data_IF_316360844988
#
_entry.id   IF_316360844988
#
_cell.length_a   1.000
_cell.length_b   1.000
_cell.length_c   1.000
_cell.angle_alpha   90.00
_cell.angle_beta   90.00
_cell.angle_gamma   90.00
#
_symmetry.space_group_name_H-M   'P 1'
#
loop_
_entity.id
_entity.type
_entity.pdbx_description
1 polymer ?
#
# COMPACT_ATOMS: atom_id res chain seq x y z
N UNK A 1 4.53 0.29 5.17
CA UNK A 1 5.17 -0.53 6.53
C UNK A 1 6.24 -1.03 5.13
N UNK A 2 6.78 -2.10 5.50
CA UNK A 2 7.95 -2.80 4.62
C UNK A 2 7.19 -4.23 3.53
N UNK A 3 8.39 -4.44 3.02
CA UNK A 3 8.12 -6.10 2.75
C UNK A 3 7.78 -6.98 3.71
N UNK A 4 7.92 -6.99 4.91
CA UNK A 4 7.78 -7.85 5.96
C UNK A 4 6.39 -8.08 6.19
N UNK A 5 5.67 -7.34 5.93
CA UNK A 5 3.94 -7.15 6.48
C UNK A 5 3.31 -7.39 4.95
N UNK A 6 3.91 -6.24 4.18
CA UNK A 6 2.98 -6.31 2.47
C UNK A 6 2.51 -7.41 2.18
N UNK A 7 3.82 -8.16 1.88
CA UNK A 7 4.08 -9.86 1.83
C UNK A 7 4.01 -10.75 2.66
N UNK A 8 4.45 -10.96 3.76
CA UNK A 8 4.16 -11.86 4.89
C UNK A 8 3.07 -11.56 5.61
N UNK A 9 2.82 -10.15 6.44
CA UNK A 9 1.48 -10.31 6.72
C UNK A 9 0.06 -10.10 6.10
N UNK A 10 0.25 -9.82 4.94
CA UNK A 10 -0.58 -10.17 3.83
C UNK A 10 -0.98 -11.60 3.47
N UNK A 11 0.04 -12.36 3.34
CA UNK A 11 -0.29 -13.76 3.47
C UNK A 11 -0.94 -14.56 3.98
N UNK A 12 -0.53 -14.67 5.49
CA UNK A 12 -1.09 -14.73 6.73
C UNK A 12 -2.78 -14.25 6.95
N UNK A 13 -2.92 -13.45 6.74
CA UNK A 13 -4.05 -12.88 7.26
C UNK A 13 -5.07 -13.12 6.19
N UNK A 14 -5.10 -13.41 4.42
CA UNK A 14 -5.45 -14.15 3.67
C UNK A 14 -5.82 -15.59 4.32
N UNK A 15 -4.49 -16.35 4.64
CA UNK A 15 -4.81 -17.75 5.07
C UNK A 15 -5.72 -17.92 6.10
N UNK A 16 -5.59 -17.24 7.40
CA UNK A 16 -6.38 -17.12 8.29
C UNK A 16 -7.60 -16.94 8.46
N UNK A 17 -8.27 -15.50 7.65
CA UNK A 17 -8.86 -14.79 7.44
C UNK A 17 -10.08 -15.29 6.37
N UNK A 18 -9.61 -15.43 5.24
CA UNK A 18 -10.29 -15.84 3.71
C UNK A 18 -10.49 -17.37 3.87
N UNK A 19 -9.49 -18.10 4.03
CA UNK A 19 -9.01 -19.95 3.55
C UNK A 19 -8.96 -19.65 2.21
N UNK A 20 -8.35 -18.86 1.80
CA UNK A 20 -7.62 -18.88 0.17
C UNK A 20 -6.48 -20.01 0.35
N UNK A 21 -6.60 -21.03 -0.76
CA UNK A 21 -5.69 -21.73 -0.61
C UNK A 21 -4.08 -20.89 -0.64
N UNK A 22 -2.55 -21.89 -0.12
CA UNK A 22 -1.63 -21.27 -0.53
C UNK A 22 -0.93 -20.52 -1.76
N UNK A 23 -1.28 -20.58 -2.85
CA UNK A 23 -1.17 -20.25 -4.43
C UNK A 23 -2.33 -19.07 -4.44
N UNK A 24 -3.56 -18.72 -3.90
CA UNK A 24 -3.97 -18.03 -3.73
C UNK A 24 -3.52 -16.68 -3.12
N UNK A 25 -3.08 -16.82 -2.02
CA UNK A 25 -2.65 -16.37 -0.86
C UNK A 25 -1.36 -15.87 -1.45
N UNK A 26 -0.71 -16.71 -1.72
CA UNK A 26 0.69 -15.93 -2.33
C UNK A 26 0.15 -14.84 -3.80
N UNK A 27 -0.26 -15.19 -4.37
CA UNK A 27 -0.69 -14.09 -5.27
C UNK A 27 -0.93 -13.01 -4.89
N UNK A 28 -2.11 -12.93 -3.57
CA UNK A 28 -2.61 -11.68 -2.69
C UNK A 28 -1.48 -10.86 -2.52
N UNK A 29 -0.60 -11.71 -1.64
CA UNK A 29 0.70 -11.25 -1.27
C UNK A 29 1.60 -10.41 -2.26
N UNK A 30 1.68 -11.19 -3.17
CA UNK A 30 2.97 -10.37 -4.66
C UNK A 30 2.05 -9.51 -5.22
N UNK A 31 0.66 -9.12 -5.39
CA UNK A 31 0.43 -8.15 -5.57
C UNK A 31 0.06 -7.09 -4.58
N UNK A 32 -0.12 -7.18 -3.33
CA UNK A 32 -0.05 -6.63 -2.32
C UNK A 32 1.93 -5.52 -2.52
N UNK A 33 2.76 -6.59 -2.62
CA UNK A 33 4.25 -6.17 -2.36
C UNK A 33 4.32 -5.43 -3.30
N UNK A 34 4.09 -5.77 -4.70
CA UNK A 34 4.31 -5.07 -5.98
C UNK A 34 3.67 -3.54 -6.17
N UNK A 35 2.67 -2.71 -5.12
CA UNK A 35 2.62 -1.86 -5.01
C UNK A 35 3.78 -0.59 -4.77
N UNK A 36 4.66 -1.09 -3.83
CA UNK A 36 5.99 -0.93 -3.72
C UNK A 36 7.06 -0.28 -4.90
N UNK A 37 7.02 -1.36 -5.86
CA UNK A 37 7.73 -2.06 -6.67
C UNK A 37 7.54 -1.56 -8.30
N UNK A 38 6.03 -1.25 -8.44
CA UNK A 38 5.53 -0.75 -9.84
C UNK A 38 5.61 0.76 -9.93
N UNK A 39 7.12 0.59 -10.14
CA UNK A 39 7.86 2.32 -10.43
C UNK A 39 8.18 2.35 -11.98
N UNK A 40 7.80 3.82 -11.52
CA UNK A 40 8.17 4.66 -13.02
C UNK A 40 9.73 4.47 -13.95
N UNK A 41 10.62 4.36 -13.14
CA UNK A 41 11.57 3.72 -13.93
C UNK A 41 12.06 2.20 -14.70
N UNK A 42 11.32 1.07 -14.02
CA UNK A 42 11.12 -0.14 -14.61
C UNK A 42 10.14 -0.41 -15.25
N UNK A 43 9.02 0.19 -15.12
CA UNK A 43 7.60 0.33 -15.76
C UNK A 43 6.89 1.34 -16.48
N UNK A 44 7.62 2.69 -16.51
CA UNK A 44 6.97 3.49 -16.85
C UNK A 44 7.35 3.60 -18.88
N UNK A 45 6.72 3.64 -19.45
CA UNK A 45 6.53 3.81 -21.01
C UNK A 45 5.60 3.41 -21.69
N UNK A 46 5.78 3.35 -22.96
CA UNK A 46 4.51 2.81 -23.76
C UNK A 46 4.19 1.40 -23.68
N UNK A 47 3.12 1.19 -23.15
CA UNK A 47 2.81 -0.47 -22.85
C UNK A 47 1.90 -0.79 -24.35
N UNK A 48 2.51 -1.44 -25.00
CA UNK A 48 1.57 -2.96 -26.42
C UNK A 48 1.26 -4.05 -26.04
N UNK A 49 -0.29 -4.29 -25.17
CA UNK A 49 -0.71 -5.29 -25.17
C UNK A 49 -0.94 -6.27 -25.85
N UNK A 50 -0.46 -7.78 -26.16
CA UNK A 50 -0.21 -8.69 -26.58
C UNK A 50 -0.97 -10.22 -26.19
N UNK A 51 -1.66 -10.95 -27.17
CA UNK A 51 -2.16 -12.11 -26.91
C UNK A 51 -1.21 -13.09 -27.08
N UNK A 52 -0.30 -13.15 -27.55
CA UNK A 52 0.86 -14.20 -28.35
C UNK A 52 2.31 -13.81 -27.14
N UNK A 53 2.65 -14.97 -26.36
CA UNK A 53 3.63 -14.91 -26.00
C UNK A 53 5.02 -14.94 -26.65
N UNK A 54 4.54 -15.34 -27.69
CA UNK A 54 5.93 -15.62 -28.95
C UNK A 54 5.07 -14.79 -30.27
N UNK A 55 6.75 -14.13 -30.90
CA UNK A 55 6.45 -13.04 -31.88
C UNK A 55 6.16 -13.83 -33.15
N UNK A 56 4.72 -13.50 -34.26
CA UNK A 56 4.65 -13.84 -35.21
C UNK A 56 5.52 -14.27 -36.37
N UNK A 57 6.61 -12.65 -36.72
CA UNK A 57 7.29 -12.94 -37.13
C UNK A 57 8.84 -12.34 -36.13
N UNK A 58 10.02 -12.17 -36.77
CA UNK A 58 11.28 -12.46 -36.26
C UNK A 58 10.91 -11.02 -34.99
N UNK A 59 10.04 -9.89 -35.85
CA UNK A 59 10.28 -8.63 -34.80
C UNK A 59 8.85 -7.94 -34.25
N UNK A 60 7.66 -9.23 -34.51
CA UNK A 60 6.55 -8.48 -34.80
C UNK A 60 5.54 -9.51 -33.42
N UNK A 61 4.70 -8.95 -32.65
CA UNK A 61 3.95 -9.13 -31.78
C UNK A 61 2.59 -8.89 -32.51
N UNK A 62 0.90 -10.04 -32.39
CA UNK A 62 -0.17 -9.26 -32.41
C UNK A 62 -0.65 -8.11 -30.96
N UNK A 63 -0.60 -7.12 -31.87
CA UNK A 63 -0.95 -6.06 -30.65
C UNK A 63 -2.48 -6.09 -30.75
N UNK A 64 -3.15 -5.89 -29.27
CA UNK A 64 -4.65 -5.97 -28.42
C UNK A 64 -4.63 -4.92 -28.29
N UNK A 65 -3.76 -3.53 -27.98
CA UNK A 65 -4.28 -2.67 -27.11
C UNK A 65 -2.88 -1.80 -27.06
N UNK A 66 -3.25 -0.42 -26.69
CA UNK A 66 -1.80 0.42 -26.38
C UNK A 66 -2.50 1.17 -24.63
N UNK A 67 -1.36 1.00 -24.02
CA UNK A 67 -1.64 1.65 -22.63
C UNK A 67 -0.27 2.79 -22.73
N UNK A 68 -0.95 3.77 -22.89
CA UNK A 68 0.12 5.37 -22.93
C UNK A 68 1.01 5.53 -21.55
N UNK A 69 -0.13 5.44 -20.51
CA UNK A 69 0.25 5.88 -19.53
C UNK A 69 0.07 4.69 -17.87
N UNK A 70 1.01 4.00 -17.84
CA UNK A 70 0.60 2.54 -17.24
C UNK A 70 0.76 3.53 -15.79
N UNK A 71 -0.23 3.26 -14.65
CA UNK A 71 0.01 3.36 -13.86
C UNK A 71 1.02 3.18 -12.59
N UNK A 72 2.08 3.83 -12.86
CA UNK A 72 3.01 3.21 -11.24
C UNK A 72 2.41 3.57 -10.00
N UNK A 73 2.98 2.67 -8.74
CA UNK A 73 2.39 3.12 -7.65
C UNK A 73 2.87 3.82 -6.70
N UNK A 74 4.62 3.34 -7.06
CA UNK A 74 5.70 3.86 -6.13
C UNK A 74 6.73 4.97 -7.11
N UNK A 75 7.38 6.06 -6.87
CA UNK A 75 8.06 7.17 -7.30
C UNK A 75 9.54 6.34 -6.64
N UNK A 76 10.68 5.89 -7.13
CA UNK A 76 11.62 5.05 -6.66
C UNK A 76 12.54 6.21 -6.60
N UNK A 77 13.71 6.60 -5.28
CA UNK A 77 14.61 6.65 -5.18
C UNK A 77 14.43 8.21 -4.52
N UNK A 78 15.60 8.87 -3.83
CA UNK A 78 15.68 10.48 -3.08
C UNK A 78 14.92 11.53 -4.14
N UNK A 79 14.98 11.64 -5.00
CA UNK A 79 13.98 12.27 -5.77
C UNK A 79 12.80 12.05 -6.39
N UNK A 80 11.86 11.02 -5.81
CA UNK A 80 9.88 11.28 -5.44
C UNK A 80 10.03 12.41 -4.63
N UNK A 81 10.56 12.54 -3.03
CA UNK A 81 10.35 13.29 -2.81
C UNK A 81 10.37 14.77 -3.05
N UNK A 82 10.86 15.03 -4.56
CA UNK A 82 11.48 16.42 -4.91
C UNK A 82 10.08 16.89 -5.89
N UNK A 83 9.67 15.79 -6.55
CA UNK A 83 8.44 15.69 -7.39
C UNK A 83 7.14 14.95 -7.17
N UNK A 84 6.25 15.17 -6.02
CA UNK A 84 5.70 14.52 -5.71
C UNK A 84 4.55 14.63 -6.98
N UNK A 85 3.78 13.30 -7.37
CA UNK A 85 2.69 13.49 -8.05
C UNK A 85 1.64 13.72 -6.78
N UNK A 86 0.37 14.20 -6.59
CA UNK A 86 -0.40 14.55 -5.40
C UNK A 86 -1.36 13.23 -5.11
N UNK A 87 -1.95 12.97 -6.73
CA UNK A 87 -2.91 11.76 -6.59
C UNK A 87 -2.02 10.23 -6.21
N UNK A 88 -1.05 9.86 -6.64
CA UNK A 88 -0.21 8.80 -6.23
C UNK A 88 -0.05 8.56 -4.59
N UNK A 89 0.51 9.18 -3.96
CA UNK A 89 1.10 9.23 -2.90
C UNK A 89 -0.31 8.92 -1.86
N UNK A 90 -1.09 9.93 -2.09
CA UNK A 90 -2.40 10.19 -1.88
C UNK A 90 -3.55 8.94 -2.05
N UNK A 91 -3.17 8.44 -2.70
CA UNK A 91 -4.25 6.75 -3.54
C UNK A 91 -3.53 5.45 -2.58
N UNK A 92 -2.28 5.31 -2.64
CA UNK A 92 -1.32 4.32 -2.74
C UNK A 92 -0.57 4.04 -0.95
N UNK A 93 -0.43 5.26 -0.21
CA UNK A 93 0.20 5.14 0.88
C UNK A 93 0.23 5.71 1.99
N UNK A 94 -0.86 7.38 1.78
CA UNK A 94 -1.30 8.34 2.47
C UNK A 94 -2.10 8.22 2.10
N UNK A 95 -3.42 7.34 2.69
CA UNK A 95 -5.22 7.95 1.99
C UNK A 95 -5.41 8.57 2.81
N UNK A 96 -5.96 9.73 2.99
CA UNK A 96 -6.64 10.99 3.26
C UNK A 96 -7.64 10.57 3.90
N UNK A 97 -7.85 10.66 5.81
CA UNK A 97 -8.94 10.46 6.39
C UNK A 97 -9.03 11.62 7.48
N UNK A 98 -8.12 12.43 7.56
CA UNK A 98 -8.31 13.28 8.95
C UNK A 98 -9.60 14.29 8.45
N UNK A 99 -11.03 13.94 8.97
CA UNK A 99 -12.36 14.21 8.36
C UNK A 99 -13.34 13.97 9.36
N UNK A 100 -14.59 14.45 9.51
CA UNK A 100 -15.80 13.62 9.82
C UNK A 100 -16.21 13.13 8.78
N UNK A 101 -16.99 11.82 8.94
CA UNK A 101 -17.24 10.94 8.19
C UNK A 101 -18.79 11.74 7.51
N UNK A 102 -18.50 11.66 6.25
CA UNK A 102 -19.28 12.16 5.19
C UNK A 102 -20.80 11.50 5.72
N UNK A 103 -21.85 12.07 5.94
CA UNK A 103 -23.24 11.52 5.68
C UNK A 103 -22.75 10.06 4.55
N UNK A 104 -23.52 9.22 4.74
CA UNK A 104 -23.46 7.97 4.39
C UNK A 104 -22.57 7.22 3.78
N UNK A 105 -21.85 7.32 4.80
CA UNK A 105 -20.14 6.44 5.27
C UNK A 105 -20.83 5.02 5.84
N UNK A 106 -20.08 4.17 5.22
CA UNK A 106 -19.98 3.01 6.10
C UNK A 106 -19.71 2.75 7.72
N UNK A 107 -20.41 2.52 8.46
CA UNK A 107 -19.38 1.95 9.94
C UNK A 107 -18.82 1.02 9.65
N UNK A 108 -17.64 1.25 11.30
CA UNK A 108 -17.01 -0.20 11.13
C UNK A 108 -17.71 -1.53 11.15
N UNK A 109 -19.20 -1.45 12.03
CA UNK A 109 -19.39 -2.65 11.50
C UNK A 109 -20.35 -3.36 10.48
N UNK A 110 -20.99 -2.20 9.62
CA UNK A 110 -20.82 -2.98 8.22
C UNK A 110 -19.71 -2.67 7.55
N UNK A 111 -18.83 -2.80 7.34
CA UNK A 111 -17.50 -3.33 6.87
C UNK A 111 -17.24 -4.41 7.97
N UNK A 112 -16.88 -4.74 8.77
CA UNK A 112 -16.48 -6.17 9.71
C UNK A 112 -16.99 -6.84 11.12
N UNK A 113 -18.79 -6.42 10.32
CA UNK A 113 -19.20 -6.93 11.36
C UNK A 113 -19.10 -6.78 12.87
N UNK A 114 -20.18 -6.65 13.67
CA UNK A 114 -19.50 -6.38 15.39
C UNK A 114 -18.81 -6.98 15.78
N UNK A 115 -18.04 -8.25 16.08
CA UNK A 115 -17.44 -8.60 16.90
C UNK A 115 -15.63 -8.28 16.44
N UNK A 116 -15.25 -7.78 15.34
CA UNK A 116 -14.44 -7.79 15.15
C UNK A 116 -14.31 -5.54 15.07
N UNK A 117 -15.39 -5.12 14.77
CA UNK A 117 -15.96 -3.65 15.15
C UNK A 117 -15.09 -3.69 16.51
N UNK A 118 -15.64 -4.44 17.78
CA UNK A 118 -15.49 -3.84 18.65
C UNK A 118 -13.83 -4.14 18.83
N UNK A 119 -13.21 -4.69 18.73
CA UNK A 119 -11.60 -4.75 18.79
C UNK A 119 -10.95 -3.86 17.98
N UNK A 120 -11.29 -3.16 16.89
CA UNK A 120 -10.90 -2.48 16.33
C UNK A 120 -10.95 -0.98 17.34
N UNK A 121 -9.87 -0.43 16.75
CA UNK A 121 -9.98 1.20 17.44
C UNK A 121 -10.56 2.15 16.81
N UNK A 122 -11.49 3.19 17.09
CA UNK A 122 -12.51 3.99 16.72
C UNK A 122 -11.67 4.88 15.61
N UNK A 123 -12.06 5.81 14.77
CA UNK A 123 -11.51 6.89 13.80
C UNK A 123 -11.69 7.79 14.74
N UNK A 124 -10.09 8.56 14.61
CA UNK A 124 -9.88 9.13 15.19
C UNK A 124 -9.59 10.59 14.29
N UNK A 125 -9.83 11.89 14.41
CA UNK A 125 -9.58 12.40 14.19
C UNK A 125 -8.60 13.89 14.56
N UNK A 126 -7.41 14.17 13.96
CA UNK A 126 -6.39 14.90 14.59
C UNK A 126 -6.86 16.29 14.66
N UNK A 127 -6.24 17.71 15.53
CA UNK A 127 -6.68 18.73 15.72
C UNK A 127 -5.15 19.21 15.01
N UNK A 128 -5.44 19.92 13.48
CA UNK A 128 -4.33 20.67 12.57
C UNK A 128 -4.21 22.00 13.06
N UNK A 129 -2.70 22.80 13.52
CA UNK A 129 -2.96 23.73 13.72
C UNK A 129 -2.83 24.99 12.97
N UNK A 130 -3.47 26.26 12.92
CA UNK A 130 -3.92 27.21 12.07
C UNK A 130 -2.51 27.59 10.99
N UNK A 131 -1.57 27.51 11.96
CA UNK A 131 -0.42 27.41 10.52
C UNK A 131 -0.48 26.59 9.45
N UNK A 132 -0.42 25.43 9.32
CA UNK A 132 -0.77 24.43 8.35
C UNK A 132 -1.51 25.09 7.35
N UNK A 133 -1.49 25.04 6.13
CA UNK A 133 -1.90 25.07 5.43
C UNK A 133 -3.96 24.53 5.07
N UNK A 134 -4.92 25.07 5.05
CA UNK A 134 -5.95 24.83 5.22
C UNK A 134 -6.74 23.78 4.60
N UNK A 135 -5.82 23.20 3.55
CA UNK A 135 -6.48 22.43 2.36
C UNK A 135 -5.77 21.38 2.73
N UNK A 136 -4.76 21.25 3.90
CA UNK A 136 -3.84 19.91 3.92
C UNK A 136 -4.62 19.87 5.60
N UNK A 137 -5.34 20.01 6.05
CA UNK A 137 -6.11 19.83 7.40
C UNK A 137 -6.58 18.21 7.04
N UNK A 138 -7.43 17.76 6.16
CA UNK A 138 -8.15 16.99 6.08
C UNK A 138 -7.21 15.61 5.27
N UNK A 139 -5.80 15.79 4.97
CA UNK A 139 -5.06 14.66 4.34
C UNK A 139 -4.23 14.06 4.87
N UNK A 140 -4.03 14.18 6.67
CA UNK A 140 -3.30 13.07 7.55
C UNK A 140 -4.07 11.70 7.31
N UNK A 141 -3.31 10.86 7.12
CA UNK A 141 -3.82 9.33 6.54
C UNK A 141 -4.27 9.05 7.90
N UNK A 142 -5.55 8.13 7.99
CA UNK A 142 -6.42 7.74 9.44
C UNK A 142 -6.81 6.43 8.93
N UNK A 143 -6.53 5.20 9.84
CA UNK A 143 -7.58 3.95 10.03
C UNK A 143 -8.74 4.55 10.19
N UNK A 144 -9.62 3.57 9.63
CA UNK A 144 -10.67 3.20 10.17
C UNK A 144 -11.56 4.85 9.76
N UNK A 145 -11.03 5.58 8.80
CA UNK A 145 -11.81 6.56 8.13
C UNK A 145 -12.93 6.33 7.21
N UNK A 146 -13.72 7.41 7.02
CA UNK A 146 -14.78 6.81 5.99
C UNK A 146 -14.29 6.27 4.66
N UNK A 147 -13.43 6.75 3.94
CA UNK A 147 -12.53 6.40 2.70
C UNK A 147 -11.79 4.92 2.54
N UNK A 148 -10.84 5.42 4.22
CA UNK A 148 -10.41 3.47 4.57
C UNK A 148 -12.06 2.18 4.57
N UNK A 149 -12.39 2.75 4.97
CA UNK A 149 -13.55 1.81 5.33
C UNK A 149 -14.57 1.52 4.01
N UNK A 150 -14.48 2.14 3.01
CA UNK A 150 -15.27 2.54 1.28
C UNK A 150 -14.62 1.58 0.69
N UNK A 151 -13.26 1.96 1.12
CA UNK A 151 -11.76 0.94 0.29
C UNK A 151 -12.15 -0.45 0.56
N UNK A 152 -12.39 -0.80 2.12
CA UNK A 152 -12.69 -2.47 2.08
C UNK A 152 -14.12 -2.91 1.96
N UNK A 153 -14.77 -1.53 1.97
CA UNK A 153 -16.46 -2.17 1.46
C UNK A 153 -16.07 -2.99 -0.27
N UNK A 154 -15.55 -1.57 -0.51
CA UNK A 154 -15.55 -2.20 -2.44
C UNK A 154 -14.95 -3.12 -2.40
N UNK A 155 -13.49 -3.48 -1.84
CA UNK A 155 -12.70 -4.41 -1.99
C UNK A 155 -13.64 -5.70 -1.72
N UNK A 156 -14.81 -5.86 -0.54
CA UNK A 156 -15.76 -7.23 -0.57
C UNK A 156 -16.50 -7.08 -1.69
N UNK A 157 -17.61 -6.19 -2.08
CA UNK A 157 -18.09 -5.95 -3.31
C UNK A 157 -17.88 -6.84 -4.50
N UNK A 158 -16.43 -6.48 -4.69
CA UNK A 158 -15.77 -6.82 -5.90
C UNK A 158 -15.83 -8.35 -5.52
N UNK A 159 -14.96 -8.77 -4.67
CA UNK A 159 -14.47 -9.96 -4.85
C UNK A 159 -15.78 -11.01 -4.45
N UNK A 160 -16.91 -10.58 -4.06
CA UNK A 160 -18.09 -11.32 -4.20
C UNK A 160 -19.05 -11.53 -5.25
N UNK A 161 -18.97 -10.50 -6.47
CA UNK A 161 -19.57 -10.13 -7.56
C UNK A 161 -18.84 -10.46 -8.81
N UNK A 162 -19.03 -11.72 -9.00
CA UNK A 162 -18.11 -12.29 -10.82
C UNK A 162 -18.47 -10.77 -11.78
N UNK A 163 -20.13 -10.09 -12.11
CA UNK A 163 -20.64 -9.55 -12.57
C UNK A 163 -19.74 -7.82 -12.83
N UNK A 164 -19.50 -7.73 -10.99
CA UNK A 164 -18.86 -6.61 -11.26
C UNK A 164 -17.54 -6.84 -11.72
N UNK A 165 -16.73 -7.91 -11.69
CA UNK A 165 -15.69 -7.93 -12.00
C UNK A 165 -15.54 -7.65 -13.55
N UNK A 166 -16.55 -8.54 -14.22
CA UNK A 166 -16.15 -8.28 -15.52
C UNK A 166 -16.67 -6.91 -16.04
N UNK A 167 -17.47 -6.03 -15.35
CA UNK A 167 -18.08 -4.78 -15.47
C UNK A 167 -16.38 -3.70 -15.57
N UNK A 168 -16.08 -4.11 -14.54
CA UNK A 168 -14.42 -3.53 -14.31
C UNK A 168 -13.78 -3.45 -15.51
N UNK A 169 -13.29 -5.13 -15.89
CA UNK A 169 -12.29 -5.44 -16.62
C UNK A 169 -13.11 -5.26 -18.79
N UNK A 170 -14.16 -4.93 -18.57
CA UNK A 170 -14.39 -4.80 -19.80
C UNK A 170 -14.04 -3.28 -20.38
N UNK A 171 -13.50 -2.29 -19.13
CA UNK A 171 -13.56 -0.65 -18.96
C UNK A 171 -12.07 -0.88 -19.38
N UNK A 172 -10.94 -2.15 -19.03
CA UNK A 172 -9.82 -2.16 -19.55
C UNK A 172 -9.63 -2.20 -21.16
N UNK A 173 -8.58 -1.37 -21.62
CA UNK A 173 -7.89 -1.26 -22.38
C UNK A 173 -7.44 -2.90 -23.34
N UNK A 174 -7.82 -3.74 -24.16
CA UNK A 174 -7.96 -4.72 -24.03
C UNK A 174 -8.91 -5.74 -23.56
N UNK A 175 -9.95 -5.50 -23.07
CA UNK A 175 -10.80 -6.03 -22.00
C UNK A 175 -11.15 -7.34 -22.34
N UNK A 176 -11.88 -7.50 -23.41
CA UNK A 176 -12.08 -8.42 -24.27
C UNK A 176 -11.46 -9.75 -24.30
N UNK A 177 -9.85 -9.35 -24.32
CA UNK A 177 -9.12 -10.49 -24.16
C UNK A 177 -9.28 -10.90 -23.39
N UNK A 178 -9.61 -11.10 -22.29
CA UNK A 178 -9.36 -10.97 -20.97
C UNK A 178 -10.61 -11.98 -20.31
N UNK A 179 -11.98 -11.38 -20.91
CA UNK A 179 -13.13 -12.18 -21.55
C UNK A 179 -13.66 -13.15 -22.28
N UNK A 180 -13.00 -13.50 -23.28
CA UNK A 180 -13.23 -14.58 -24.11
C UNK A 180 -12.84 -15.97 -24.07
N UNK A 181 -13.64 -16.64 -24.36
CA UNK A 181 -13.11 -18.02 -24.22
C UNK A 181 -12.53 -18.69 -23.04
N UNK A 182 -11.71 -20.10 -23.28
CA UNK A 182 -11.43 -20.36 -21.64
C UNK A 182 -10.78 -19.77 -20.87
N UNK A 183 -9.92 -18.78 -20.87
CA UNK A 183 -9.70 -18.32 -19.77
C UNK A 183 -10.07 -17.30 -19.10
N UNK A 184 -11.35 -16.90 -19.66
CA UNK A 184 -12.12 -15.90 -18.73
C UNK A 184 -12.18 -16.20 -17.74
N UNK A 185 -12.38 -17.59 -16.75
CA UNK A 185 -12.36 -17.76 -15.28
C UNK A 185 -11.48 -17.56 -15.07
N UNK A 186 -10.61 -18.19 -15.17
CA UNK A 186 -8.80 -17.53 -14.66
C UNK A 186 -8.65 -16.60 -14.59
N UNK A 187 -8.79 -15.50 -15.50
CA UNK A 187 -8.56 -14.28 -15.33
C UNK A 187 -9.16 -13.49 -14.12
N UNK A 188 -10.79 -13.80 -14.34
CA UNK A 188 -11.59 -13.38 -13.18
C UNK A 188 -10.89 -13.36 -11.77
N UNK A 189 -10.53 -14.65 -11.55
CA UNK A 189 -9.97 -15.55 -10.49
C UNK A 189 -8.75 -14.46 -10.04
N UNK A 190 -7.73 -14.47 -10.89
CA UNK A 190 -6.68 -13.98 -10.82
C UNK A 190 -6.54 -12.29 -10.51
N UNK A 191 -7.76 -11.95 -11.39
CA UNK A 191 -8.39 -10.40 -11.29
C UNK A 191 -8.69 -10.10 -10.07
N UNK A 192 -9.17 -11.34 -9.26
CA UNK A 192 -9.77 -11.07 -7.87
C UNK A 192 -9.13 -10.79 -6.63
N UNK A 193 -8.00 -11.80 -6.89
CA UNK A 193 -7.31 -11.70 -5.99
C UNK A 193 -5.90 -10.96 -6.03
N UNK A 194 -5.42 -10.52 -7.37
CA UNK A 194 -4.83 -9.47 -7.71
C UNK A 194 -5.53 -8.04 -6.94
N UNK A 195 -6.89 -7.67 -7.20
CA UNK A 195 -7.25 -6.06 -6.24
C UNK A 195 -7.08 -6.85 -5.17
N UNK A 196 -7.59 -7.52 -4.45
CA UNK A 196 -7.62 -7.78 -3.03
C UNK A 196 -6.16 -7.50 -2.56
N UNK A 197 -4.77 -7.85 -3.12
CA UNK A 197 -3.69 -7.79 -2.60
C UNK A 197 -3.58 -5.76 -2.44
N UNK A 198 -3.72 -5.70 -3.96
CA UNK A 198 -3.08 -4.02 -3.62
C UNK A 198 -4.39 -3.38 -2.94
N UNK A 199 -6.11 -3.87 -2.49
CA UNK A 199 -6.38 -2.86 -1.60
C UNK A 199 -5.69 -3.39 0.52
N UNK A 200 -5.44 -4.46 -0.16
CA UNK A 200 -4.69 -4.86 1.35
C UNK A 200 -3.44 -3.93 1.84
N UNK A 201 -2.81 -3.79 0.48
CA UNK A 201 -1.54 -2.78 0.80
C UNK A 201 -2.02 -1.84 1.54
N UNK A 202 -2.66 -0.67 0.66
CA UNK A 202 -3.34 0.29 0.95
C UNK A 202 -3.88 0.82 2.47
N UNK A 203 -4.19 -0.91 2.82
CA UNK A 203 -5.04 -0.51 4.27
C UNK A 203 -3.94 -1.11 4.98
N UNK A 204 -2.91 -1.74 4.65
CA UNK A 204 -1.60 -2.20 6.07
C UNK A 204 -0.85 -0.50 5.90
N UNK A 205 -0.91 0.33 5.31
CA UNK A 205 -0.24 1.77 4.81
C UNK A 205 -1.09 2.57 5.80
N UNK A 206 -2.28 2.55 5.39
CA UNK A 206 -3.04 3.16 6.56
C UNK A 206 -2.97 3.35 8.09
N UNK A 207 -2.36 1.84 8.42
CA UNK A 207 -2.06 1.54 10.09
C UNK A 207 -0.88 2.41 10.16
N UNK A 208 -0.25 2.00 9.55
CA UNK A 208 1.48 2.03 9.56
C UNK A 208 1.65 3.72 9.34
N UNK A 209 1.34 4.62 8.55
CA UNK A 209 1.44 6.05 8.38
C UNK A 209 0.79 7.35 8.33
N UNK A 210 -0.27 6.64 9.81
CA UNK A 210 -0.58 7.52 10.50
C UNK A 210 -0.18 9.09 10.42
N UNK A 211 -0.83 9.97 10.68
CA UNK A 211 -0.41 11.20 10.86
C UNK A 211 0.79 11.88 10.07
N UNK A 212 0.72 11.03 8.79
CA UNK A 212 1.45 11.44 7.62
C UNK A 212 0.73 12.09 6.13
N UNK A 213 0.39 13.03 5.34
CA UNK A 213 -0.23 13.14 4.02
C UNK A 213 0.59 12.88 2.79
N UNK A 214 -0.24 12.16 2.21
CA UNK A 214 0.14 12.49 0.72
C UNK A 214 0.52 13.35 -0.22
N UNK A 215 0.97 14.47 0.30
CA UNK A 215 0.75 15.69 -0.06
C UNK A 215 2.45 16.27 0.04
N UNK A 216 3.17 17.00 -0.88
CA UNK A 216 4.62 17.83 -0.40
C UNK A 216 4.30 19.03 0.50
N UNK A 217 4.55 19.02 1.60
CA UNK A 217 4.03 20.66 2.78
C UNK A 217 4.51 20.26 4.11
N UNK A 218 4.58 21.51 5.05
CA UNK A 218 4.87 21.56 6.25
C UNK A 218 4.11 20.53 7.43
N UNK A 219 2.96 19.99 6.55
CA UNK A 219 2.10 19.00 7.31
C UNK A 219 2.93 17.57 7.74
N UNK A 220 3.94 17.61 7.16
CA UNK A 220 4.84 15.85 6.92
C UNK A 220 6.29 16.54 8.06
N UNK A 221 6.29 17.77 8.43
CA UNK A 221 7.59 17.93 8.68
C UNK A 221 7.42 17.72 10.48
N UNK A 222 8.66 17.60 11.35
CA UNK A 222 8.43 17.79 12.49
C UNK A 222 9.12 19.34 13.20
N UNK A 223 9.08 18.99 14.07
CA UNK A 223 10.33 19.98 15.64
C UNK A 223 10.83 18.98 16.50
N UNK A 224 11.98 19.43 17.09
CA UNK A 224 13.14 18.42 18.06
C UNK A 224 12.05 17.78 19.12
N UNK A 225 12.14 17.07 19.30
CA UNK A 225 11.65 16.24 20.52
C UNK A 225 11.80 16.91 21.64
N UNK A 226 13.05 17.20 21.77
CA UNK A 226 13.54 18.16 23.55
C UNK A 226 13.69 19.42 23.10
N UNK A 227 12.69 20.04 22.50
CA UNK A 227 12.31 21.75 22.84
C UNK A 227 13.49 22.25 22.61
N UNK A 228 14.51 22.12 21.78
CA UNK A 228 15.87 22.79 21.56
C UNK A 228 15.18 23.69 20.91
N UNK A 229 15.93 25.10 20.91
CA UNK A 229 15.52 26.77 20.67
C UNK A 229 15.93 26.89 19.27
N UNK A 230 17.24 25.68 18.64
CA UNK A 230 16.98 25.59 16.97
C UNK A 230 17.82 24.11 16.86
N UNK A 231 17.28 23.54 15.92
CA UNK A 231 17.67 23.08 14.68
C UNK A 231 18.83 21.70 14.68
N UNK A 232 17.98 20.62 15.17
CA UNK A 232 18.20 18.99 15.06
C UNK A 232 17.49 18.10 13.94
N UNK A 233 16.26 18.98 15.21
CA UNK A 233 14.81 17.81 14.14
C UNK A 233 15.41 16.34 14.80
N UNK A 234 15.44 15.99 16.16
CA UNK A 234 15.47 14.63 16.43
C UNK A 234 14.50 13.98 16.89
N UNK A 235 14.43 12.87 17.24
CA UNK A 235 13.17 11.84 17.38
C UNK A 235 14.02 10.92 18.49
N UNK A 236 12.94 10.52 19.36
CA UNK A 236 13.53 9.73 20.38
C UNK A 236 12.80 7.91 19.93
N UNK A 237 13.68 6.99 19.72
CA UNK A 237 12.72 5.33 19.60
C UNK A 237 13.25 4.41 20.36
N UNK A 238 12.20 3.53 20.69
CA UNK A 238 12.64 2.03 21.53
C UNK A 238 12.87 1.14 20.39
N UNK A 239 13.38 0.09 20.31
CA UNK A 239 13.43 -0.96 19.12
C UNK A 239 13.95 -2.62 19.83
N UNK A 240 14.80 -2.34 20.98
CA UNK A 240 14.88 -3.81 21.75
C UNK A 240 14.73 -3.77 23.37
N UNK A 241 14.90 -2.37 24.19
CA UNK A 241 14.71 -2.01 25.02
C UNK A 241 13.77 -1.01 25.60
N UNK A 242 13.34 -0.70 26.79
CA UNK A 242 12.32 0.34 27.03
C UNK A 242 12.92 1.66 27.33
N UNK A 243 14.40 2.05 26.92
CA UNK A 243 14.95 3.11 26.68
C UNK A 243 14.78 3.88 25.42
N UNK A 244 14.86 5.20 25.38
CA UNK A 244 14.83 6.21 24.46
C UNK A 244 16.34 6.63 23.64
N UNK A 245 16.32 5.88 23.01
CA UNK A 245 17.61 6.06 21.71
C UNK A 245 16.70 7.57 21.01
N UNK A 246 17.76 8.77 21.12
CA UNK A 246 17.85 10.12 20.56
C UNK A 246 18.43 9.93 19.37
N UNK A 247 17.68 10.46 18.25
CA UNK A 247 18.88 10.50 16.72
C UNK A 247 18.28 11.49 15.76
N UNK A 248 18.65 11.55 14.89
CA UNK A 248 18.68 12.20 13.87
C UNK A 248 18.83 11.95 12.18
N UNK A 249 17.51 11.92 11.87
CA UNK A 249 17.51 10.72 10.46
C UNK A 249 18.16 11.54 9.44
N UNK A 250 18.93 11.39 8.38
CA UNK A 250 19.43 12.27 7.37
C UNK A 250 19.82 10.99 6.41
N UNK A 251 19.91 11.61 5.11
CA UNK A 251 20.65 10.85 3.52
C UNK A 251 22.00 10.12 3.97
N UNK A 252 22.83 10.46 5.28
CA UNK A 252 23.93 10.21 5.65
C UNK A 252 23.88 8.90 6.67
N UNK A 253 23.15 8.80 7.22
CA UNK A 253 22.74 7.48 7.83
C UNK A 253 22.96 6.41 7.22
N UNK A 254 22.93 5.43 8.07
CA UNK A 254 23.02 3.76 7.15
C UNK A 254 21.15 3.81 6.91
N UNK A 255 21.19 2.82 6.08
CA UNK A 255 19.69 2.68 5.23
C UNK A 255 18.71 2.62 6.40
N UNK A 256 18.95 1.46 7.54
CA UNK A 256 17.85 1.48 8.66
C UNK A 256 17.19 2.92 9.50
N UNK A 257 18.56 3.46 9.15
CA UNK A 257 18.06 5.42 10.08
C UNK A 257 18.17 6.53 8.39
N UNK A 258 18.34 5.92 7.72
CA UNK A 258 18.02 7.39 6.08
C UNK A 258 17.04 7.99 6.21
N UNK A 259 16.97 9.00 5.97
CA UNK A 259 15.74 9.54 5.64
C UNK A 259 16.09 10.52 4.49
N UNK A 260 14.76 11.32 3.79
CA UNK A 260 15.11 12.18 2.84
C UNK A 260 15.45 13.54 3.42
N UNK A 261 16.64 14.73 2.79
CA UNK A 261 17.17 15.48 3.17
C UNK A 261 16.11 16.74 3.71
N UNK A 262 16.51 16.93 4.53
CA UNK A 262 15.78 17.89 5.42
C UNK A 262 15.89 19.12 4.38
N UNK A 263 14.71 20.16 3.95
CA UNK A 263 14.51 21.42 2.81
C UNK A 263 14.48 20.99 1.95
N UNK A 264 14.65 19.61 1.40
CA UNK A 264 14.34 19.00 -0.65
C UNK A 264 13.35 18.10 -0.30
N UNK A 265 12.63 18.15 0.47
CA UNK A 265 11.48 16.64 -0.07
C UNK A 265 10.55 16.91 1.31
N UNK A 266 9.33 17.31 1.60
CA UNK A 266 8.57 16.92 2.37
C UNK A 266 7.21 16.10 2.36
N UNK A 267 7.23 15.12 1.46
CA UNK A 267 6.45 14.21 0.99
C UNK A 267 6.13 12.89 2.14
N UNK A 268 4.92 12.50 2.43
CA UNK A 268 4.62 11.72 3.61
C UNK A 268 5.41 11.47 4.64
N UNK A 269 5.93 10.65 4.98
CA UNK A 269 6.54 10.54 6.33
C UNK A 269 8.17 10.46 6.01
N UNK A 270 8.67 11.10 5.00
CA UNK A 270 9.77 11.00 4.52
C UNK A 270 11.42 11.26 5.09
N UNK A 271 10.75 12.29 5.99
CA UNK A 271 11.34 12.34 7.05
C UNK A 271 11.59 11.83 8.31
N UNK A 272 10.79 11.01 8.72
CA UNK A 272 10.81 9.64 9.40
C UNK A 272 11.34 8.69 9.03
N UNK A 273 12.12 8.69 7.78
CA UNK A 273 12.84 7.09 7.30
C UNK A 273 11.75 5.83 7.71
N UNK A 274 12.28 4.81 7.93
CA UNK A 274 11.91 3.78 7.62
C UNK A 274 11.08 4.04 9.33
N UNK A 275 10.99 4.80 10.63
CA UNK A 275 10.49 4.50 11.64
C UNK A 275 8.75 3.72 11.51
N UNK A 276 7.82 4.36 10.48
CA UNK A 276 6.83 3.76 10.46
C UNK A 276 6.50 2.55 10.02
N UNK A 277 7.65 1.78 9.41
CA UNK A 277 7.34 0.44 8.82
C UNK A 277 8.02 -1.19 9.63
N UNK A 278 8.93 -0.29 10.91
CA UNK A 278 8.98 -1.18 11.96
C UNK A 278 8.27 -1.72 12.65
N UNK A 279 7.29 -2.64 12.65
CA UNK A 279 6.07 -3.31 13.29
C UNK A 279 6.37 -3.29 14.78
N UNK A 280 7.33 -3.27 14.99
CA UNK A 280 7.95 -3.46 16.50
C UNK A 280 8.47 -2.33 17.58
N UNK A 281 9.04 -1.46 16.46
CA UNK A 281 8.88 -0.15 16.82
C UNK A 281 8.36 1.04 17.58
N UNK A 282 8.53 1.45 18.60
CA UNK A 282 7.50 2.58 19.74
C UNK A 282 8.82 3.89 18.91
N UNK A 283 8.56 5.46 18.85
CA UNK A 283 8.81 6.19 18.77
C UNK A 283 7.92 7.60 19.12
N UNK A 284 8.82 8.59 19.34
CA UNK A 284 8.09 9.75 19.30
C UNK A 284 8.95 10.76 18.76
N UNK A 285 8.24 11.93 18.47
CA UNK A 285 8.22 13.06 17.87
C UNK A 285 7.22 14.57 17.85
N UNK A 286 7.62 15.35 17.75
CA UNK A 286 6.69 16.59 17.67
C UNK A 286 6.24 16.65 16.16
N UNK A 287 4.79 16.62 16.07
CA UNK A 287 4.55 16.88 14.58
C UNK A 287 4.60 18.46 14.35
N UNK A 288 5.09 19.07 13.01
CA UNK A 288 4.28 20.30 12.40
C UNK A 288 3.16 20.58 13.17
N UNK A 289 2.18 19.88 12.42
CA UNK A 289 0.82 19.90 12.61
C UNK A 289 0.18 20.28 13.73
N UNK A 290 0.89 19.64 14.63
CA UNK A 290 0.59 19.98 16.21
C UNK A 290 0.98 21.44 16.46
N UNK A 291 1.49 22.25 16.62
CA UNK A 291 2.34 23.75 16.94
C UNK A 291 3.28 23.34 17.76
N UNK A 292 3.88 24.35 17.53
CA UNK A 292 5.63 24.25 18.23
C UNK A 292 5.71 23.46 19.51
N UNK A 293 4.78 24.11 20.36
CA UNK A 293 4.59 24.02 21.98
C UNK A 293 3.72 22.69 22.27
N UNK A 294 3.56 21.74 21.36
CA UNK A 294 2.46 20.77 22.15
C UNK A 294 3.45 19.70 22.31
N UNK A 295 3.41 18.73 23.11
CA UNK A 295 4.08 17.36 23.79
C UNK A 295 4.22 16.96 22.30
N UNK A 296 5.51 15.83 22.50
CA UNK A 296 5.40 14.89 21.52
C UNK A 296 4.76 13.66 21.37
N UNK A 297 3.85 13.59 20.48
CA UNK A 297 3.34 12.22 20.42
C UNK A 297 4.05 11.10 19.87
N UNK A 298 3.47 10.43 21.10
CA UNK A 298 4.00 8.73 21.09
C UNK A 298 3.17 8.09 19.98
N UNK A 299 4.35 7.53 19.36
CA UNK A 299 3.32 6.31 18.44
C UNK A 299 4.10 5.27 18.74
N UNK A 300 3.58 3.89 19.06
CA UNK A 300 3.27 2.61 19.04
C UNK A 300 3.09 1.17 18.16
N UNK A 301 4.01 1.44 17.02
CA UNK A 301 3.70 0.52 16.01
C UNK A 301 2.96 -1.19 16.44
N UNK A 302 3.64 -1.70 17.13
CA UNK A 302 3.41 -2.79 17.27
C UNK A 302 1.68 -3.20 17.36
N UNK A 303 0.81 -2.34 18.19
CA UNK A 303 -0.46 -2.35 18.43
C UNK A 303 -1.11 -2.09 16.76
N UNK A 304 -0.63 -0.77 16.31
CA UNK A 304 -1.30 -0.25 14.61
C UNK A 304 -0.85 -1.41 13.89
N UNK A 305 -0.30 -2.52 14.04
CA UNK A 305 0.29 -3.37 13.04
C UNK A 305 -1.10 -4.53 13.19
N UNK A 306 -1.02 -5.03 14.44
CA UNK A 306 -2.08 -6.09 14.87
C UNK A 306 -3.28 -5.55 14.68
N UNK A 307 -3.58 -4.19 14.49
CA UNK A 307 -5.28 -4.28 13.97
C UNK A 307 -4.74 -3.92 12.65
N UNK A 308 -3.97 -3.80 11.79
CA UNK A 308 -4.07 -3.89 10.50
C UNK A 308 -4.15 -5.39 10.07
N UNK A 309 -3.49 -6.08 10.57
CA UNK A 309 -3.62 -7.69 10.74
C UNK A 309 -5.14 -8.57 11.34
N UNK A 310 -5.58 -8.10 11.74
CA UNK A 310 -7.22 -7.83 12.15
C UNK A 310 -8.10 -7.43 11.07
N UNK A 311 -8.07 -6.43 10.77
CA UNK A 311 -8.79 -5.79 9.84
C UNK A 311 -8.66 -6.26 8.24
N UNK A 312 -7.17 -6.67 7.74
CA UNK A 312 -7.06 -7.92 6.84
C UNK A 312 -7.27 -8.79 6.92
N UNK A 313 -7.57 -9.72 8.00
CA UNK A 313 -8.40 -11.13 8.28
C UNK A 313 -9.55 -11.10 7.99
N UNK A 314 -10.33 -9.95 8.66
CA UNK A 314 -11.78 -9.36 8.42
C UNK A 314 -12.12 -9.56 6.91
N UNK A 315 -11.34 -8.46 6.19
CA UNK A 315 -11.76 -8.17 5.03
C UNK A 315 -11.78 -9.82 3.63
N UNK A 316 -10.51 -10.28 3.82
CA UNK A 316 -10.59 -11.93 3.38
C UNK A 316 -11.22 -12.66 3.96
N UNK A 317 -11.82 -12.66 5.13
CA UNK A 317 -13.43 -13.57 5.42
C UNK A 317 -14.23 -13.01 5.18
N UNK A 318 -14.70 -11.75 4.74
CA UNK A 318 -16.27 -11.54 4.19
C UNK A 318 -15.54 -11.72 2.45
N UNK A 319 -14.44 -11.19 1.90
CA UNK A 319 -14.04 -11.58 0.52
C UNK A 319 -14.54 -13.10 0.44
N UNK A 320 -14.38 -14.10 1.05
CA UNK A 320 -14.77 -15.26 0.67
C UNK A 320 -16.13 -15.76 1.03
N UNK A 321 -17.10 -15.07 1.04
CA UNK A 321 -18.33 -14.92 1.64
C UNK A 321 -18.56 -14.68 3.22
N UNK A 322 -17.66 -15.51 4.05
CA UNK A 322 -17.72 -15.43 5.53
C UNK A 322 -17.93 -14.20 6.35
N UNK A 323 -18.25 -14.65 7.83
CA UNK A 323 -17.78 -13.16 8.92
C UNK A 323 -16.62 -14.10 9.54
N UNK A 324 -15.67 -13.20 10.15
CA UNK A 324 -14.54 -13.60 11.01
C UNK A 324 -15.04 -13.35 12.51
N UNK A 325 -15.22 -14.84 13.29
CA UNK A 325 -15.55 -14.65 14.55
C UNK A 325 -13.66 -14.85 15.09
N UNK A 326 -13.39 -13.64 15.62
CA UNK A 326 -11.95 -13.18 16.19
C UNK A 326 -11.54 -14.10 17.36
N UNK A 327 -12.69 -14.49 18.12
CA UNK A 327 -12.45 -15.92 19.00
C UNK A 327 -11.33 -17.13 17.90
N UNK A 328 -12.17 -17.25 17.23
CA UNK A 328 -11.56 -18.30 16.37
C UNK A 328 -10.15 -18.64 15.64
N UNK A 329 -9.18 -17.28 15.74
CA UNK A 329 -8.32 -16.83 14.91
C UNK A 329 -7.22 -16.64 16.35
N UNK A 330 -7.51 -16.59 17.51
CA UNK A 330 -6.75 -16.25 18.59
C UNK A 330 -5.55 -16.72 18.49
N UNK A 331 -4.87 -18.02 18.55
CA UNK A 331 -3.72 -18.32 18.03
C UNK A 331 -3.24 -18.02 17.14
N UNK A 332 -3.69 -17.70 16.25
CA UNK A 332 -3.14 -16.80 14.90
C UNK A 332 -2.78 -15.84 15.22
N UNK A 333 -3.98 -15.31 15.85
CA UNK A 333 -2.99 -13.88 16.50
C UNK A 333 -2.34 -13.39 17.33
N UNK A 334 -2.17 -14.57 18.09
CA UNK A 334 -1.23 -14.21 19.19
C UNK A 334 0.70 -14.44 18.35
N UNK A 335 0.33 -15.59 17.73
CA UNK A 335 0.97 -16.15 16.47
C UNK A 335 1.79 -14.19 15.70
N UNK A 336 1.00 -14.27 14.84
CA UNK A 336 1.35 -12.65 14.58
C UNK A 336 1.69 -11.33 15.69
N UNK A 337 1.01 -11.36 16.59
CA UNK A 337 1.22 -10.57 17.61
C UNK A 337 2.81 -10.81 17.97
N UNK A 338 3.47 -11.54 17.98
CA UNK A 338 4.75 -11.76 18.82
C UNK A 338 5.79 -12.00 17.37
N UNK A 339 5.37 -12.50 15.94
CA UNK A 339 6.32 -11.86 14.98
C UNK A 339 6.03 -10.06 14.70
N UNK A 340 5.10 -9.99 14.76
CA UNK A 340 5.12 -8.04 14.76
C UNK A 340 5.76 -7.55 16.06
N UNK A 341 5.94 -7.65 17.22
CA UNK A 341 6.70 -7.56 18.22
C UNK A 341 8.06 -7.61 18.55
N UNK A 342 8.74 -8.74 17.66
CA UNK A 342 9.50 -9.34 17.53
C UNK A 342 11.00 -8.14 17.49
N UNK A 343 11.47 -7.78 18.28
CA UNK A 343 12.73 -6.95 18.67
C UNK A 343 13.94 -6.80 17.36
N UNK A 344 14.62 -5.69 17.28
CA UNK A 344 15.38 -5.93 15.92
C UNK A 344 16.29 -4.49 16.48
N UNK A 345 17.71 -4.93 16.86
CA UNK A 345 18.36 -3.62 16.65
C UNK A 345 18.38 -2.55 15.90
N UNK A 346 17.60 -1.84 15.04
CA UNK A 346 18.15 -1.25 14.27
C UNK A 346 19.30 -0.10 13.69
N UNK A 347 19.93 0.42 15.17
CA UNK A 347 21.14 0.75 15.21
C UNK A 347 22.22 0.07 14.60
N UNK A 348 22.72 -0.99 14.60
CA UNK A 348 22.92 -2.08 14.03
C UNK A 348 22.76 -2.58 12.84
N UNK A 349 24.31 -1.82 11.79
CA UNK A 349 24.37 -1.87 10.33
C UNK A 349 24.42 -3.27 9.73
N UNK A 350 24.48 -4.93 10.69
CA UNK A 350 24.96 -5.79 10.17
C UNK A 350 22.66 -6.39 9.93
N UNK A 351 21.95 -5.91 10.48
CA UNK A 351 21.01 -5.83 10.26
C UNK A 351 20.12 -5.60 9.23
N UNK A 352 19.07 -6.35 8.54
CA UNK A 352 17.93 -5.92 8.01
C UNK A 352 16.63 -5.99 8.61
N UNK A 353 15.98 -5.57 9.19
CA UNK A 353 15.40 -5.24 10.23
C UNK A 353 13.77 -6.23 9.44
N UNK A 354 13.64 -5.45 8.18
CA UNK A 354 12.60 -6.38 7.04
C UNK A 354 12.79 -8.30 7.17
N UNK A 355 13.59 -8.17 6.82
CA UNK A 355 14.23 -10.04 6.70
C UNK A 355 14.21 -10.77 8.23
N UNK A 356 14.95 -9.93 9.34
CA UNK A 356 14.52 -10.21 10.29
C UNK A 356 13.39 -10.54 10.49
N UNK A 357 12.06 -9.78 10.13
CA UNK A 357 10.48 -10.00 10.93
C UNK A 357 10.07 -10.63 9.62
N UNK A 358 10.57 -10.64 8.57
CA UNK A 358 9.89 -12.07 7.50
C UNK A 358 10.63 -13.61 8.11
N UNK A 359 11.29 -13.24 8.68
CA UNK A 359 11.91 -15.10 8.99
C UNK A 359 10.82 -14.65 10.38
N UNK A 360 10.76 -14.08 11.41
CA UNK A 360 9.72 -14.47 12.60
C UNK A 360 8.06 -14.79 12.32
N UNK A 361 7.60 -14.13 11.20
CA UNK A 361 6.75 -13.91 10.04
C UNK A 361 6.32 -15.71 9.97
N UNK A 362 7.60 -16.81 9.16
CA UNK A 362 7.62 -18.22 9.28
C UNK A 362 8.04 -18.43 10.24
N UNK A 363 8.44 -18.13 11.20
CA UNK A 363 8.37 -18.83 12.57
C UNK A 363 7.72 -18.55 13.44
N UNK A 364 7.06 -17.93 13.31
CA UNK A 364 5.51 -17.68 14.57
C UNK A 364 4.34 -18.57 14.10
N UNK A 365 4.35 -17.94 12.60
CA UNK A 365 2.80 -18.81 12.08
C UNK A 365 3.29 -20.66 12.22
N UNK A 366 4.35 -20.87 11.82
CA UNK A 366 4.60 -22.27 12.20
C UNK A 366 4.04 -22.98 13.05
N UNK A 367 4.03 -22.07 14.57
CA UNK A 367 3.74 -22.87 15.76
C UNK A 367 2.31 -23.25 15.76
N UNK A 368 1.51 -22.34 15.06
CA UNK A 368 -0.04 -22.71 14.87
C UNK A 368 -0.38 -22.74 13.16
N UNK A 369 0.40 -24.11 12.54
CA UNK A 369 0.33 -25.10 11.21
C UNK A 369 -0.09 -23.97 10.77
N UNK A 370 0.10 -23.11 10.25
CA UNK A 370 0.09 -22.74 9.47
C UNK A 370 1.48 -22.43 8.12
N UNK A 371 1.09 -22.89 7.10
CA UNK A 371 2.10 -23.57 5.74
C UNK A 371 2.89 -21.73 5.41
N UNK A 372 3.91 -21.78 4.80
CA UNK A 372 4.87 -20.43 4.23
C UNK A 372 3.84 -20.18 2.96
N UNK A 373 4.83 -19.29 2.41
CA UNK A 373 4.14 -18.79 0.81
C UNK A 373 4.56 -19.62 0.12
N UNK A 374 4.31 -20.10 -1.24
CA UNK A 374 4.91 -21.31 -2.70
C UNK A 374 5.95 -20.21 -3.25
N UNK A 375 5.55 -19.18 -2.41
CA UNK A 375 6.84 -18.04 -3.22
C UNK A 375 7.71 -17.30 -1.81
N UNK A 376 8.99 -17.99 -1.12
CA UNK A 376 9.60 -17.27 -0.43
C UNK A 376 10.62 -16.31 -0.69
N UNK A 377 10.42 -15.12 -0.47
CA UNK A 377 11.42 -13.81 -0.92
C UNK A 377 12.13 -13.76 -0.17
N UNK A 378 13.43 -13.24 -0.37
CA UNK A 378 14.57 -12.98 0.46
C UNK A 378 14.16 -10.89 0.55
N UNK A 379 13.04 -10.68 1.73
CA UNK A 379 12.69 -9.21 1.76
C UNK A 379 14.60 -8.15 1.68
N UNK A 380 15.71 -8.53 1.64
CA UNK A 380 16.68 -7.68 1.47
C UNK A 380 16.72 -7.20 -0.18
N UNK A 381 16.01 -7.69 -0.83
CA UNK A 381 15.94 -7.48 -2.17
C UNK A 381 14.77 -7.10 -2.28
N UNK A 382 15.30 -5.19 -2.93
CA UNK A 382 13.97 -4.55 -3.25
C UNK A 382 13.98 -4.71 -4.90
N UNK A 383 12.39 -5.14 -5.55
CA UNK A 383 12.48 -6.59 -5.23
C UNK A 383 12.94 -7.72 -5.92
N UNK A 384 13.02 -8.37 -4.56
CA UNK A 384 13.09 -10.41 -4.94
C UNK A 384 12.57 -10.73 -6.29
N UNK A 385 13.26 -11.54 -7.30
CA UNK A 385 13.06 -11.74 -8.46
C UNK A 385 11.27 -12.36 -8.03
N UNK A 386 11.42 -13.43 -6.93
CA UNK A 386 9.93 -14.02 -6.83
C UNK A 386 8.97 -13.26 -6.39
N UNK A 387 8.85 -11.81 -5.89
CA UNK A 387 7.96 -11.14 -5.64
C UNK A 387 7.21 -10.08 -6.96
N UNK A 388 8.24 -10.55 -8.18
CA UNK A 388 7.45 -9.84 -9.35
C UNK A 388 5.97 -10.96 -10.00
N UNK A 389 5.39 -9.46 -10.53
CA UNK A 389 4.15 -10.21 -11.03
C UNK A 389 4.69 -10.67 -12.59
N UNK A 390 4.94 -11.11 -13.36
CA UNK A 390 5.38 -12.25 -14.30
C UNK A 390 3.99 -11.06 -15.51
N UNK A 391 4.46 -10.66 -16.87
CA UNK A 391 4.03 -10.37 -17.85
C UNK A 391 4.68 -9.51 -18.83
N UNK A 392 6.16 -8.99 -18.41
CA UNK A 392 6.32 -8.38 -19.17
C UNK A 392 7.65 -9.46 -20.57
N UNK A 393 7.14 -8.98 -21.72
CA UNK A 393 8.23 -9.95 -23.01
C UNK A 393 8.78 -9.49 -23.20
N UNK A 394 9.02 -7.87 -23.68
CA UNK A 394 10.52 -7.40 -24.49
C UNK A 394 10.04 -6.22 -24.14
N UNK A 395 11.50 -6.03 -23.82
CA UNK A 395 11.74 -4.00 -23.24
C UNK A 395 12.56 -3.62 -24.67
N UNK A 396 11.81 -2.58 -25.37
CA UNK A 396 12.18 -1.74 -26.47
C UNK A 396 12.99 -0.89 -25.91
N UNK A 397 14.66 -1.10 -25.81
CA UNK A 397 15.30 0.32 -25.26
C UNK A 397 14.86 1.57 -25.99
N UNK A 398 14.52 2.56 -25.12
CA UNK A 398 14.55 4.10 -25.02
C UNK A 398 15.14 4.61 -26.10
N UNK A 399 14.51 4.98 -27.53
CA UNK A 399 15.44 5.84 -28.57
C UNK A 399 15.48 7.65 -27.92
N UNK A 400 16.18 8.69 -29.01
CA UNK A 400 16.49 10.04 -28.74
C UNK A 400 14.50 10.69 -28.82
N UNK A 401 13.88 9.88 -29.39
CA UNK A 401 12.22 9.99 -29.63
C UNK A 401 11.35 9.54 -28.78
N UNK A 402 11.95 8.49 -28.08
CA UNK A 402 10.67 8.50 -26.60
C UNK A 402 11.76 7.71 -25.41
N UNK A 403 11.28 9.20 -24.42
CA UNK A 403 12.14 8.95 -23.78
C UNK A 403 12.17 7.66 -22.16
N UNK A 404 11.01 7.47 -22.79
CA UNK A 404 10.57 5.45 -21.46
C UNK A 404 10.37 4.57 -22.93
N UNK A 405 10.88 4.41 -23.79
CA UNK A 405 10.76 3.12 -24.61
C UNK A 405 9.10 2.53 -25.25
N UNK A 406 9.26 1.46 -25.75
CA UNK A 406 7.99 0.35 -25.80
C UNK A 406 8.15 -0.95 -24.86
N UNK A 407 6.98 -0.84 -24.41
CA UNK A 407 6.88 -2.40 -23.52
C UNK A 407 5.91 -2.83 -24.30
N UNK A 408 6.43 -4.77 -24.63
CA UNK A 408 5.05 -5.45 -25.04
C UNK A 408 5.21 -6.44 -23.62
N UNK A 409 3.40 -6.20 -23.08
CA UNK A 409 3.13 -6.83 -22.26
C UNK A 409 2.43 -7.79 -22.38
N UNK A 410 1.93 -9.21 -21.96
CA UNK A 410 1.27 -10.19 -22.31
C UNK A 410 -0.54 -9.66 -21.91
N UNK A 411 -1.63 -9.52 -22.77
CA UNK A 411 -2.65 -9.25 -22.30
C UNK A 411 -3.38 -9.33 -21.04
N UNK A 412 -2.88 -11.03 -20.75
CA UNK A 412 -3.71 -11.52 -19.53
C UNK A 412 -3.03 -11.98 -18.53
N UNK A 413 -1.71 -11.25 -18.34
CA UNK A 413 -0.85 -11.61 -17.70
C UNK A 413 -0.83 -10.77 -16.18
N UNK A 414 -0.34 -11.28 -15.10
CA UNK A 414 -0.42 -10.95 -13.89
C UNK A 414 -0.20 -9.74 -13.43
N UNK A 415 1.04 -9.17 -14.40
CA UNK A 415 1.58 -7.66 -14.35
C UNK A 415 0.15 -6.83 -15.23
N UNK A 416 -0.69 -7.12 -15.58
CA UNK A 416 -1.52 -6.32 -16.56
C UNK A 416 -2.43 -6.41 -15.72
N UNK A 417 -3.04 -7.51 -15.42
CA UNK A 417 -4.18 -7.11 -14.22
C UNK A 417 -3.81 -7.08 -13.17
N UNK A 418 -2.79 -6.57 -12.43
CA UNK A 418 -2.49 -5.83 -11.36
C UNK A 418 -2.10 -4.59 -12.39
N UNK A 419 -2.13 -3.73 -12.97
CA UNK A 419 -1.97 -2.19 -13.29
C UNK A 419 -3.61 -2.32 -13.90
N UNK A 420 -4.27 -2.99 -13.85
CA UNK A 420 -6.16 -2.65 -13.85
C UNK A 420 -6.30 -2.28 -12.60
N UNK A 421 -6.03 -3.38 -11.90
CA UNK A 421 -6.30 -3.28 -10.35
C UNK A 421 -5.42 -2.04 -9.54
N UNK A 422 -4.83 -1.42 -10.24
CA UNK A 422 -4.15 0.03 -9.96
C UNK A 422 -4.71 0.67 -9.99
N UNK A 423 -5.09 0.94 -11.36
CA UNK A 423 -5.99 2.00 -11.65
C UNK A 423 -7.25 2.42 -11.94
N UNK A 424 -8.10 1.16 -11.10
CA UNK A 424 -9.45 0.66 -10.78
C UNK A 424 -9.10 1.44 -9.14
N UNK A 425 -8.34 1.23 -8.00
CA UNK A 425 -8.38 1.46 -7.07
C UNK A 425 -7.89 3.29 -6.99
N UNK A 426 -6.89 3.61 -8.47
CA UNK A 426 -6.86 5.07 -7.92
C UNK A 426 -8.43 5.76 -8.43
N UNK A 427 -8.87 5.11 -9.38
CA UNK A 427 -9.90 6.39 -9.70
C UNK A 427 -10.92 6.28 -9.07
N UNK A 428 -11.00 4.98 -7.83
CA UNK A 428 -11.94 4.75 -7.24
C UNK A 428 -11.46 5.78 -5.17
N UNK A 429 -10.52 5.91 -5.34
CA UNK A 429 -9.50 7.12 -4.29
C UNK A 429 -10.35 8.26 -5.08
N UNK A 430 -9.70 8.78 -6.11
CA UNK A 430 -10.10 10.00 -6.79
C UNK A 430 -11.46 10.37 -6.74
N UNK A 431 -12.49 9.17 -7.15
CA UNK A 431 -13.77 9.76 -7.30
C UNK A 431 -14.22 9.86 -5.89
N UNK A 432 -13.51 9.49 -4.84
CA UNK A 432 -14.54 9.28 -3.21
C UNK A 432 -13.99 11.03 -2.92
N UNK A 433 -12.71 11.57 -3.16
CA UNK A 433 -12.21 12.49 -2.76
C UNK A 433 -12.32 13.55 -3.30
N UNK A 434 -12.85 13.58 -4.91
CA UNK A 434 -13.52 14.71 -5.28
C UNK A 434 -14.72 14.88 -4.91
N UNK A 435 -16.13 13.93 -4.85
CA UNK A 435 -17.58 13.89 -4.78
C UNK A 435 -17.55 14.03 -3.25
N UNK A 436 -16.53 14.22 -1.86
CA UNK A 436 -17.08 14.31 -0.92
C UNK A 436 -16.63 15.72 -0.64
N UNK A 437 -15.68 16.16 -1.63
CA UNK A 437 -15.25 17.94 -1.44
C UNK A 437 -14.11 17.83 -0.12
N UNK A 438 -13.06 16.62 -0.29
CA UNK A 438 -11.83 16.35 0.34
C UNK A 438 -10.66 16.87 -0.61
N UNK A 439 -10.33 16.53 -1.60
CA UNK A 439 -9.14 17.14 -2.05
C UNK A 439 -9.51 16.52 -3.63
N UNK A 440 -9.32 17.49 -4.84
CA UNK A 440 -9.21 17.38 -6.34
C UNK A 440 -8.15 16.77 -6.52
N UNK A 441 -7.78 16.11 -7.01
CA UNK A 441 -6.08 15.78 -8.01
C UNK A 441 -5.83 16.44 -9.22
N UNK A 442 -5.26 16.76 -9.09
CA UNK A 442 -4.53 17.93 -10.49
C UNK A 442 -3.05 17.71 -11.04
N UNK A 443 -2.35 17.21 -10.48
CA UNK A 443 -0.70 16.26 -10.62
C UNK A 443 -0.82 16.20 -11.67
N UNK A 444 0.11 16.02 -13.08
CA UNK A 444 -0.17 15.72 -14.56
C UNK A 444 -0.06 13.97 -14.71
N UNK A 445 0.13 12.92 -13.47
CA UNK A 445 0.34 12.02 -13.58
C UNK A 445 -1.39 11.25 -13.23
N UNK A 446 -2.17 12.39 -11.94
CA UNK A 446 -3.18 11.65 -11.89
C UNK A 446 -4.78 12.16 -13.05
N UNK A 447 -3.74 12.88 -13.83
CA UNK A 447 -4.77 13.47 -15.41
C UNK A 447 -4.71 12.78 -16.16
N UNK A 448 -3.50 12.03 -16.44
CA UNK A 448 -3.57 10.65 -17.51
C UNK A 448 -4.50 9.55 -17.42
N UNK A 449 -4.60 9.44 -18.36
CA UNK A 449 -5.80 7.97 -18.89
C UNK A 449 -4.91 6.74 -18.46
N UNK A 450 -5.06 6.01 -17.90
CA UNK A 450 -4.78 4.77 -17.43
C UNK A 450 -4.96 3.46 -18.27
N UNK A 451 -4.81 2.28 -17.91
CA UNK A 451 -5.35 1.39 -18.89
C UNK A 451 -7.02 0.70 -18.75
N UNK A 452 -7.56 1.83 -17.44
CA UNK A 452 -9.34 1.88 -17.95
C UNK A 452 -9.86 2.92 -18.00
N UNK A 453 -10.56 3.04 -18.68
CA UNK A 453 -11.79 3.64 -19.59
C UNK A 453 -11.87 4.88 -17.71
N UNK A 454 -12.00 6.27 -18.25
CA UNK A 454 -12.56 7.55 -16.79
C UNK A 454 -14.12 7.30 -16.82
N UNK A 455 -14.69 6.33 -17.52
CA UNK A 455 -16.09 5.88 -17.43
C UNK A 455 -16.37 4.60 -16.27
N UNK A 456 -15.44 3.94 -15.79
CA UNK A 456 -14.99 3.12 -14.69
C UNK A 456 -15.90 3.74 -13.32
N UNK A 457 -15.44 5.47 -13.00
CA UNK A 457 -16.34 5.88 -11.88
C UNK A 457 -18.03 5.50 -11.65
N UNK A 458 -18.50 5.27 -12.95
CA UNK A 458 -19.83 4.62 -12.88
C UNK A 458 -20.14 3.76 -12.32
N UNK A 459 -19.06 3.04 -11.46
CA UNK A 459 -19.03 1.59 -10.84
C UNK A 459 -18.89 1.73 -9.68
N UNK A 460 -18.70 3.30 -9.22
CA UNK A 460 -18.43 3.89 -7.68
C UNK A 460 -19.41 3.92 -7.08
#
# INVERSE_FOLDING_TARGET
MDQDFHYYGTYYAARVGGSFSTSQATLIAKAANFIDFLNNGSYGGYWRLVRDTSKRSPDAYKVVGDVNSPRYTFQGTLSSGVSAEDGLWCSYHFTPGNYADPEGSPSPTDVHGAAVAELLPGHEIRDVDSSIESAHHKLLNRPQSALSRALVLDAIDCATSTPRLERILMRATGGWELLEGEARADNLERFRLILLGARAHVIADTWAHQDWAGVSGDINTYWDVNRGYFGRQSIDYQDTSSEWNNVVLSVMNHENLMAVPNGTSYLGHGWMGHLPDYSFIKYRYRPCWQGKSAEPLVRDNPPQYRYAFLELCSMFARASGDELDPSSIDDEREAAATAIAAPCEIADKGVCPRKFSSEQWIAEMAKVSQAPPDDIIDAKLEPDAKAVLPGLLDAGRGTSSSRYGTYYVNASSDLYLFQIAADYHFNFVKHWLDQKNIMRFTGSWSTQIGPLSPLVSDLF
#
